data_IF_854397401654
#
_entry.id   IF_854397401654
#
_cell.length_a   1.000
_cell.length_b   1.000
_cell.length_c   1.000
_cell.angle_alpha   90.00
_cell.angle_beta   90.00
_cell.angle_gamma   90.00
#
_symmetry.space_group_name_H-M   'P 1'
#
loop_
_entity.id
_entity.type
_entity.pdbx_description
1 polymer ?
#
# COMPACT_ATOMS: atom_id res chain seq x y z
N UNK A 1 18.25 -8.72 -22.07
CA UNK A 1 16.46 -8.62 -22.56
C UNK A 1 15.99 -6.63 -21.45
N UNK A 2 15.25 -6.52 -22.23
CA UNK A 2 15.20 -4.87 -21.63
C UNK A 2 13.56 -4.96 -21.17
N UNK A 3 13.74 -4.01 -19.98
CA UNK A 3 12.65 -3.74 -19.43
C UNK A 3 11.89 -3.35 -20.54
N UNK A 4 9.97 -3.61 -20.57
CA UNK A 4 9.15 -3.74 -21.53
C UNK A 4 7.80 -3.47 -20.60
N UNK A 5 6.80 -3.32 -21.56
CA UNK A 5 5.48 -3.39 -21.02
C UNK A 5 4.89 -4.94 -20.80
N UNK A 6 4.25 -5.26 -19.32
CA UNK A 6 3.79 -6.52 -19.46
C UNK A 6 4.95 -7.83 -19.01
N UNK A 7 6.01 -7.41 -18.43
CA UNK A 7 6.82 -7.97 -18.07
C UNK A 7 7.26 -7.70 -16.38
N UNK A 8 7.50 -9.23 -16.24
CA UNK A 8 7.95 -9.06 -14.64
C UNK A 8 9.30 -8.70 -14.47
N UNK A 9 9.06 -7.57 -13.44
CA UNK A 9 10.93 -6.94 -12.67
C UNK A 9 11.05 -7.63 -11.65
N UNK A 10 12.01 -7.60 -11.09
CA UNK A 10 12.43 -8.18 -9.98
C UNK A 10 13.67 -7.24 -9.25
N UNK A 11 12.83 -5.86 -8.63
CA UNK A 11 14.09 -5.00 -8.21
C UNK A 11 14.65 -4.47 -7.36
N UNK A 12 16.04 -4.12 -6.86
CA UNK A 12 16.13 -4.34 -5.36
C UNK A 12 16.16 -2.43 -5.28
N UNK A 13 15.85 -1.94 -4.03
CA UNK A 13 15.58 -0.68 -4.71
C UNK A 13 15.86 0.39 -2.98
N UNK A 14 16.61 1.31 -2.76
CA UNK A 14 16.56 2.52 -1.91
C UNK A 14 16.04 3.58 -2.37
N UNK A 15 14.68 3.87 -1.44
CA UNK A 15 14.24 5.55 -1.37
C UNK A 15 14.57 6.10 -0.40
N UNK A 16 15.57 7.70 -0.48
CA UNK A 16 15.69 8.84 0.35
C UNK A 16 15.42 9.91 0.10
N UNK A 17 15.01 10.47 1.56
CA UNK A 17 14.45 12.12 0.73
C UNK A 17 15.45 12.90 0.78
N UNK A 18 15.36 13.70 0.08
CA UNK A 18 16.05 15.03 -0.42
C UNK A 18 17.19 15.05 0.90
N UNK A 19 16.41 15.25 2.11
CA UNK A 19 17.44 15.32 4.14
C UNK A 19 18.64 14.13 3.92
N UNK A 20 18.41 13.14 2.83
CA UNK A 20 18.88 11.59 2.96
C UNK A 20 18.71 11.18 3.93
N UNK A 21 17.10 10.84 4.74
CA UNK A 21 16.02 10.25 4.92
C UNK A 21 15.85 8.72 4.61
N UNK A 22 16.60 8.12 4.95
CA UNK A 22 15.96 6.66 4.65
C UNK A 22 14.30 6.25 4.42
N UNK A 23 13.65 6.28 3.66
CA UNK A 23 12.15 6.02 3.62
C UNK A 23 12.07 4.29 3.66
N UNK A 24 12.01 3.98 2.52
CA UNK A 24 11.84 2.91 2.22
C UNK A 24 13.13 1.94 1.56
N UNK A 25 13.40 1.00 1.76
CA UNK A 25 14.53 -0.16 1.08
C UNK A 25 13.97 -1.79 0.80
N UNK A 26 14.41 -2.02 -0.01
CA UNK A 26 14.48 -3.61 -0.92
C UNK A 26 15.27 -3.92 -1.59
N UNK A 27 16.38 -4.64 -0.43
CA UNK A 27 17.32 -5.38 -0.69
C UNK A 27 17.23 -6.46 -1.66
N UNK A 28 18.55 -6.62 -2.58
CA UNK A 28 18.69 -7.67 -3.64
C UNK A 28 18.63 -9.04 -2.74
N UNK A 29 19.02 -9.44 -1.74
CA UNK A 29 18.19 -10.53 -0.89
C UNK A 29 16.57 -10.91 -1.08
N UNK A 30 15.54 -9.72 -1.41
CA UNK A 30 14.48 -9.91 -0.90
C UNK A 30 14.03 -8.91 -1.93
N UNK A 31 13.93 -8.88 -3.19
CA UNK A 31 13.40 -8.12 -4.27
C UNK A 31 12.12 -7.62 -4.26
N UNK A 32 12.01 -6.69 -4.35
CA UNK A 32 10.24 -6.56 -4.91
C UNK A 32 10.15 -7.13 -6.43
N UNK A 33 9.59 -7.70 -6.93
CA UNK A 33 8.53 -7.91 -8.01
C UNK A 33 7.64 -7.07 -8.09
N UNK A 34 7.21 -6.65 -9.73
CA UNK A 34 6.52 -6.07 -9.80
C UNK A 34 6.10 -5.78 -11.14
N UNK A 35 4.72 -6.26 -11.80
CA UNK A 35 4.60 -6.59 -13.63
C UNK A 35 4.77 -4.32 -13.55
N UNK A 36 5.62 -4.64 -14.77
CA UNK A 36 6.06 -3.11 -15.43
C UNK A 36 5.08 -2.79 -16.75
N UNK A 37 4.82 -1.53 -16.94
CA UNK A 37 3.32 -1.04 -17.64
C UNK A 37 2.15 -0.92 -17.22
N UNK A 38 1.81 -1.10 -15.51
CA UNK A 38 0.53 -1.87 -15.46
C UNK A 38 -0.14 0.07 -13.93
N UNK A 39 1.09 0.89 -13.86
CA UNK A 39 1.09 1.44 -12.52
C UNK A 39 1.43 0.33 -11.21
N UNK A 40 1.70 -0.48 -11.39
CA UNK A 40 1.99 -0.82 -9.87
C UNK A 40 3.42 0.14 -9.26
N UNK A 41 3.87 0.65 -9.61
CA UNK A 41 5.08 1.58 -8.96
C UNK A 41 4.81 2.89 -9.48
N UNK A 42 5.37 3.97 -8.62
CA UNK A 42 5.19 5.53 -8.76
C UNK A 42 5.58 5.54 -10.74
N UNK A 43 5.28 6.72 -11.29
CA UNK A 43 5.45 6.47 -12.71
C UNK A 43 6.65 7.08 -13.04
N UNK A 44 7.56 8.00 -12.04
CA UNK A 44 8.70 8.56 -12.28
C UNK A 44 9.40 7.22 -12.25
N UNK A 45 9.53 6.09 -11.54
CA UNK A 45 10.21 5.31 -11.41
C UNK A 45 10.51 4.47 -12.29
N UNK A 46 8.85 3.77 -12.71
CA UNK A 46 8.49 3.00 -13.81
C UNK A 46 9.43 3.58 -15.34
N UNK A 47 9.04 4.98 -15.59
CA UNK A 47 9.68 5.68 -16.91
C UNK A 47 11.21 5.41 -16.60
N UNK A 48 11.72 5.82 -15.33
CA UNK A 48 13.05 5.61 -15.36
C UNK A 48 13.69 3.44 -15.61
N UNK A 49 12.84 3.13 -15.11
CA UNK A 49 13.12 1.75 -15.78
C UNK A 49 12.89 0.85 -17.00
N UNK A 50 12.03 1.72 -18.01
CA UNK A 50 11.97 1.80 -19.01
C UNK A 50 12.90 1.42 -20.02
N UNK A 51 13.43 0.27 -20.37
CA UNK A 51 14.62 -0.13 -21.59
C UNK A 51 15.71 -0.34 -20.71
N UNK A 52 15.50 -0.52 -19.44
CA UNK A 52 17.08 -0.70 -18.83
C UNK A 52 17.09 -2.59 -18.91
N UNK A 53 18.23 -2.86 -18.35
CA UNK A 53 18.90 -4.67 -18.55
C UNK A 53 19.24 -5.12 -17.03
N UNK A 54 18.56 -6.53 -17.19
CA UNK A 54 18.81 -7.37 -16.01
C UNK A 54 20.57 -6.89 -15.38
N UNK A 55 20.86 -6.68 -14.54
CA UNK A 55 22.20 -6.66 -13.58
C UNK A 55 22.43 -5.14 -13.50
N UNK A 56 21.62 -4.29 -14.23
CA UNK A 56 21.99 -2.69 -14.40
C UNK A 56 21.49 -1.98 -12.72
N UNK A 57 22.29 -1.27 -12.38
CA UNK A 57 22.41 -0.05 -11.24
C UNK A 57 22.51 1.35 -12.03
N UNK A 58 21.35 1.84 -11.11
CA UNK A 58 21.21 3.31 -11.65
C UNK A 58 20.70 4.50 -10.39
N UNK A 59 21.15 5.29 -10.24
CA UNK A 59 20.65 6.29 -9.33
C UNK A 59 19.23 7.19 -10.46
N UNK A 60 18.28 7.37 -9.88
CA UNK A 60 17.24 8.35 -10.37
C UNK A 60 16.44 9.19 -9.18
N UNK A 61 16.41 10.47 -9.52
CA UNK A 61 15.64 11.21 -8.66
C UNK A 61 14.00 11.20 -9.60
N UNK A 62 13.08 11.00 -8.38
CA UNK A 62 11.85 11.26 -8.97
C UNK A 62 11.56 12.50 -8.40
N UNK A 63 10.55 13.71 -8.90
CA UNK A 63 10.41 14.81 -8.56
C UNK A 63 8.88 13.97 -7.72
N UNK A 64 8.68 15.18 -6.88
CA UNK A 64 6.90 14.70 -6.31
C UNK A 64 6.34 14.40 -6.81
N UNK A 65 5.55 15.25 -8.29
CA UNK A 65 4.33 14.95 -9.26
C UNK A 65 4.66 13.68 -9.91
N UNK A 66 5.63 13.39 -10.10
CA UNK A 66 5.80 11.44 -10.53
C UNK A 66 6.32 10.38 -9.66
N UNK A 67 6.08 10.66 -8.17
CA UNK A 67 6.29 9.71 -7.08
C UNK A 67 5.10 9.36 -6.27
N UNK A 68 5.09 10.47 -5.65
CA UNK A 68 3.66 10.75 -4.06
C UNK A 68 2.25 11.62 -4.76
N UNK A 69 2.98 12.32 -5.55
CA UNK A 69 2.26 13.41 -6.48
C UNK A 69 2.64 14.72 -5.45
N UNK A 70 2.00 16.26 -5.67
CA UNK A 70 2.58 17.17 -4.85
C UNK A 70 1.52 17.38 -4.14
N UNK A 71 2.09 18.07 -2.79
CA UNK A 71 1.20 18.25 -1.92
C UNK A 71 -0.17 18.54 -2.10
N UNK A 72 -1.07 18.36 -1.96
CA UNK A 72 -2.73 18.65 -2.57
C UNK A 72 -3.01 19.78 -1.13
N UNK A 73 -3.32 21.01 -1.08
CA UNK A 73 -3.71 22.04 -0.23
C UNK A 73 -5.59 21.45 -0.60
N UNK A 74 -6.26 20.60 -1.60
CA UNK A 74 -7.48 20.42 -1.49
C UNK A 74 -7.49 19.03 -0.91
N UNK A 75 -6.48 18.22 -0.51
CA UNK A 75 -6.65 17.13 0.38
C UNK A 75 -6.57 17.54 1.91
N UNK A 76 -6.33 18.77 2.22
CA UNK A 76 -6.42 19.37 3.39
C UNK A 76 -7.79 20.19 3.66
N UNK A 77 -8.25 19.47 4.84
CA UNK A 77 -9.87 19.90 4.34
C UNK A 77 -10.15 20.37 6.17
N UNK A 78 -10.88 21.39 6.22
CA UNK A 78 -11.52 21.80 7.48
C UNK A 78 -12.59 21.09 7.99
N UNK A 79 -12.66 20.01 9.34
CA UNK A 79 -13.55 19.68 9.32
C UNK A 79 -14.36 19.75 11.02
N UNK A 80 -15.47 19.62 11.11
CA UNK A 80 -16.21 20.06 12.53
C UNK A 80 -15.71 19.01 13.38
N UNK A 81 -15.82 19.37 14.50
CA UNK A 81 -15.13 18.81 15.67
C UNK A 81 -16.50 17.98 15.93
N UNK A 82 -17.66 18.48 15.59
CA UNK A 82 -19.18 17.66 15.77
C UNK A 82 -18.77 16.48 14.93
N UNK A 83 -18.60 16.34 13.80
CA UNK A 83 -18.19 14.85 13.53
C UNK A 83 -17.51 13.79 13.89
N UNK A 84 -16.42 13.80 14.83
CA UNK A 84 -15.34 13.00 15.49
C UNK A 84 -16.39 12.44 16.59
N UNK A 85 -17.69 11.96 16.54
CA UNK A 85 -18.51 11.35 17.26
C UNK A 85 -17.39 10.40 18.41
N UNK A 86 -17.54 10.36 19.69
CA UNK A 86 -16.87 9.48 20.27
C UNK A 86 -15.24 9.38 20.62
N UNK A 87 -14.62 10.92 19.93
CA UNK A 87 -13.49 10.86 20.63
C UNK A 87 -12.68 11.55 21.44
N UNK A 88 -12.78 11.74 22.86
CA UNK A 88 -12.64 11.99 23.44
C UNK A 88 -11.85 13.23 23.52
N UNK A 89 -10.59 13.48 22.90
CA UNK A 89 -9.44 14.34 23.18
C UNK A 89 -9.12 14.26 20.96
N UNK A 90 -9.17 15.53 20.50
CA UNK A 90 -8.63 15.70 19.38
C UNK A 90 -7.16 16.21 19.58
N UNK A 91 -5.95 14.98 19.14
CA UNK A 91 -4.37 15.43 19.05
C UNK A 91 -3.77 16.09 17.41
N UNK A 92 -3.06 16.76 17.46
CA UNK A 92 -2.39 16.81 16.24
C UNK A 92 -1.25 15.49 16.31
N UNK A 93 -1.11 14.92 15.44
CA UNK A 93 -1.24 13.35 14.53
C UNK A 93 -1.86 12.28 14.93
N UNK A 94 -3.69 12.43 14.97
CA UNK A 94 -4.23 11.60 15.10
C UNK A 94 -4.63 11.15 13.55
N UNK A 95 -4.53 9.93 13.53
CA UNK A 95 -5.12 9.20 12.23
C UNK A 95 -6.66 9.35 12.39
N UNK A 96 -7.63 9.34 11.31
CA UNK A 96 -8.48 8.76 10.90
C UNK A 96 -8.95 8.52 9.78
N UNK A 97 -10.06 7.75 9.92
CA UNK A 97 -10.28 7.13 7.70
C UNK A 97 -11.37 8.20 7.55
N UNK A 98 -11.78 9.17 6.97
CA UNK A 98 -12.33 9.97 6.43
C UNK A 98 -13.32 9.62 5.07
N UNK A 99 -14.36 9.64 5.31
CA UNK A 99 -15.29 8.84 4.38
C UNK A 99 -15.59 10.47 3.62
N UNK A 100 -14.72 10.02 1.80
CA UNK A 100 -14.93 11.39 1.01
C UNK A 100 -15.31 10.47 -0.02
N UNK A 101 -15.48 11.16 -1.30
CA UNK A 101 -16.65 10.89 -2.51
C UNK A 101 -15.72 9.97 -3.51
N UNK A 102 -14.10 9.93 -2.97
CA UNK A 102 -13.72 9.16 -3.77
C UNK A 102 -13.38 7.55 -2.64
N UNK A 103 -14.45 7.35 -1.09
CA UNK A 103 -14.20 6.37 -0.67
C UNK A 103 -13.22 6.99 0.80
N UNK A 104 -13.06 5.37 1.65
CA UNK A 104 -12.82 5.90 3.24
C UNK A 104 -11.25 6.43 3.11
N UNK A 105 -10.66 7.56 3.09
CA UNK A 105 -9.21 7.98 3.20
C UNK A 105 -8.91 8.09 4.02
N UNK A 106 -7.67 7.31 4.35
CA UNK A 106 -6.94 7.54 5.55
C UNK A 106 -6.51 9.35 6.02
N UNK A 107 -6.71 9.88 6.93
CA UNK A 107 -6.59 11.81 7.01
C UNK A 107 -5.54 12.05 8.77
N UNK A 108 -4.69 12.18 8.78
CA UNK A 108 -4.21 12.98 9.80
C UNK A 108 -4.24 13.89 10.44
N UNK A 109 -4.80 14.65 11.93
CA UNK A 109 -4.62 15.73 12.20
C UNK A 109 -3.53 16.61 11.92
N UNK A 110 -3.67 18.11 11.66
CA UNK A 110 -2.30 18.61 11.66
C UNK A 110 -2.40 19.77 12.47
N UNK A 111 -3.77 20.58 12.67
CA UNK A 111 -3.62 21.61 13.55
C UNK A 111 -5.65 21.04 14.04
N UNK A 112 -5.43 21.33 15.81
CA UNK A 112 -6.74 21.55 15.81
C UNK A 112 -7.11 22.94 16.73
N UNK A 113 -8.22 24.01 16.18
CA UNK A 113 -8.77 24.91 16.35
C UNK A 113 -10.30 24.89 17.34
N UNK A 114 -10.50 25.94 17.75
CA UNK A 114 -11.63 25.75 18.61
C UNK A 114 -12.51 24.92 18.05
N UNK A 115 -13.17 25.54 16.96
CA UNK A 115 -14.79 24.81 16.69
C UNK A 115 -14.46 24.03 15.32
N UNK A 116 -13.21 23.68 14.99
CA UNK A 116 -13.00 22.84 13.42
C UNK A 116 -11.50 22.47 13.91
N UNK A 117 -11.25 21.31 13.21
CA UNK A 117 -9.52 20.44 13.31
C UNK A 117 -9.44 20.34 11.29
N UNK A 118 -8.33 20.63 11.66
CA UNK A 118 -7.35 20.76 9.54
C UNK A 118 -7.25 19.53 10.03
N UNK A 119 -7.97 18.42 8.68
CA UNK A 119 -6.87 16.83 8.51
C UNK A 119 -6.57 17.20 7.42
N UNK A 120 -5.11 16.41 7.03
CA UNK A 120 -4.70 16.31 5.91
C UNK A 120 -4.65 15.06 5.18
N UNK A 121 -5.17 14.64 4.21
CA UNK A 121 -5.42 13.71 3.48
C UNK A 121 -4.28 13.14 2.39
N UNK A 122 -3.38 13.88 2.64
CA UNK A 122 -2.02 13.60 1.68
C UNK A 122 -1.48 12.49 2.19
N UNK A 123 -0.39 11.63 1.15
CA UNK A 123 0.55 10.88 1.72
C UNK A 123 1.60 11.71 2.63
N UNK A 124 1.94 10.99 3.50
CA UNK A 124 3.46 11.61 4.08
C UNK A 124 4.50 11.69 3.37
N UNK A 125 4.98 11.48 1.98
CA UNK A 125 5.66 11.86 1.45
C UNK A 125 5.62 12.44 -0.14
N UNK A 126 4.10 13.10 0.17
CA UNK A 126 3.40 14.29 -0.91
C UNK A 126 4.78 15.35 -1.14
N UNK A 127 4.75 15.85 -2.04
CA UNK A 127 5.50 17.20 -2.20
C UNK A 127 7.22 16.79 -1.97
N UNK A 128 7.74 15.81 -1.69
CA UNK A 128 9.02 16.05 -1.37
C UNK A 128 9.62 14.80 -2.59
N UNK A 129 10.92 15.28 -3.04
CA UNK A 129 11.67 14.67 -4.09
C UNK A 129 12.20 13.77 -3.60
N UNK A 130 12.50 12.37 -4.07
CA UNK A 130 12.74 11.15 -3.56
C UNK A 130 13.73 10.85 -4.49
N UNK A 131 14.99 9.88 -4.18
CA UNK A 131 15.78 9.80 -4.86
C UNK A 131 16.08 7.91 -4.15
N UNK A 132 16.09 7.40 -5.65
CA UNK A 132 15.64 6.13 -5.82
C UNK A 132 17.26 5.78 -6.18
N UNK A 133 17.70 5.02 -5.17
CA UNK A 133 18.79 3.80 -6.20
C UNK A 133 17.99 2.48 -5.94
N UNK A 134 18.68 1.84 -7.70
CA UNK A 134 17.81 1.28 -8.26
C UNK A 134 18.54 0.36 -8.85
N UNK A 135 18.11 -1.66 -8.29
CA UNK A 135 19.38 -2.66 -9.24
C UNK A 135 17.72 -3.78 -9.78
N UNK A 136 18.48 -3.29 -10.97
CA UNK A 136 18.13 -4.73 -11.88
C UNK A 136 18.46 -5.89 -11.59
N UNK A 137 17.35 -6.56 -10.67
CA UNK A 137 17.90 -8.33 -10.22
C UNK A 137 17.25 -9.09 -11.54
N UNK A 138 16.82 -9.43 -11.90
CA UNK A 138 15.78 -10.48 -13.22
C UNK A 138 14.83 -9.58 -13.80
N UNK A 139 14.34 -9.77 -14.75
CA UNK A 139 13.28 -9.88 -15.58
C UNK A 139 12.64 -10.35 -16.62
N UNK A 140 11.79 -11.22 -16.45
CA UNK A 140 10.72 -12.32 -16.88
C UNK A 140 9.71 -11.66 -17.36
N UNK A 141 8.74 -12.56 -18.20
CA UNK A 141 7.66 -12.84 -19.04
C UNK A 141 6.57 -13.07 -17.73
N UNK A 142 5.42 -11.59 -17.79
CA UNK A 142 4.30 -12.49 -16.74
C UNK A 142 3.78 -13.43 -17.07
N UNK A 143 3.16 -14.28 -16.26
CA UNK A 143 2.02 -15.46 -16.37
C UNK A 143 0.54 -14.35 -17.07
N UNK A 144 -0.15 -15.34 -17.63
CA UNK A 144 -1.50 -15.09 -17.71
C UNK A 144 -2.21 -14.76 -17.37
N UNK A 145 -1.85 -15.62 -15.61
CA UNK A 145 -2.76 -15.38 -14.41
C UNK A 145 -2.26 -13.69 -14.17
N UNK A 146 -0.69 -13.32 -13.96
CA UNK A 146 0.03 -12.24 -13.94
C UNK A 146 -0.74 -10.87 -13.84
N UNK A 147 -1.01 -11.49 -15.54
CA UNK A 147 -1.70 -10.28 -16.30
C UNK A 147 -3.42 -10.19 -16.33
N UNK A 148 -3.87 -11.34 -15.53
CA UNK A 148 -4.88 -11.09 -15.52
C UNK A 148 -5.41 -10.10 -13.94
N UNK A 149 -4.51 -10.73 -13.53
CA UNK A 149 -4.62 -10.27 -11.71
C UNK A 149 -3.98 -8.71 -11.33
N UNK A 150 -2.90 -8.67 -12.43
CA UNK A 150 -2.39 -7.10 -12.44
C UNK A 150 -1.46 -7.17 -11.72
N UNK A 151 -1.15 -8.13 -10.65
CA UNK A 151 0.23 -8.41 -9.80
C UNK A 151 0.89 -9.36 -9.79
N UNK A 152 2.21 -9.67 -9.85
CA UNK A 152 2.98 -10.34 -9.61
C UNK A 152 2.78 -11.68 -8.50
N UNK A 153 2.39 -12.47 -8.65
CA UNK A 153 2.31 -13.59 -7.66
C UNK A 153 3.64 -14.67 -7.61
N UNK A 154 4.69 -13.69 -6.22
CA UNK A 154 6.12 -13.98 -6.24
C UNK A 154 6.10 -14.94 -5.23
N UNK A 155 7.23 -15.75 -4.80
CA UNK A 155 7.51 -17.15 -4.03
C UNK A 155 7.21 -16.59 -2.46
N UNK A 156 6.76 -15.25 -2.11
CA UNK A 156 5.84 -14.86 -0.64
C UNK A 156 4.39 -15.31 -1.26
N UNK A 157 3.78 -16.61 -1.17
CA UNK A 157 2.25 -16.89 -1.07
C UNK A 157 1.64 -16.10 -0.29
N UNK A 158 1.02 -14.98 -0.73
CA UNK A 158 0.41 -14.32 0.22
C UNK A 158 -1.05 -14.87 -0.97
N UNK A 159 -1.39 -16.17 -0.25
CA UNK A 159 -2.30 -16.86 -0.41
C UNK A 159 -3.70 -16.27 -0.45
N UNK A 160 -3.73 -15.35 -1.53
CA UNK A 160 -5.44 -14.71 -1.80
C UNK A 160 -6.07 -16.39 -1.46
N UNK A 161 -6.48 -17.03 -0.74
CA UNK A 161 -7.74 -17.46 -0.54
C UNK A 161 -8.92 -16.80 -0.29
N UNK A 162 -9.51 -16.85 -2.14
CA UNK A 162 -10.83 -16.85 -2.39
C UNK A 162 -11.74 -16.69 -1.06
N UNK A 163 -11.89 -15.71 -0.48
CA UNK A 163 -12.97 -16.08 0.47
C UNK A 163 -12.86 -14.33 1.15
N UNK A 164 -13.76 -13.21 0.50
CA UNK A 164 -14.70 -12.26 1.59
C UNK A 164 -13.94 -11.23 2.38
N UNK A 165 -13.90 -10.11 1.54
CA UNK A 165 -14.08 -8.83 2.41
C UNK A 165 -15.38 -8.56 3.18
N UNK A 166 -15.22 -8.98 4.31
CA UNK A 166 -16.05 -8.83 4.72
C UNK A 166 -15.82 -8.18 6.55
N UNK A 167 -14.94 -7.03 6.46
CA UNK A 167 -14.83 -6.19 7.90
C UNK A 167 -16.07 -6.19 8.32
N UNK A 168 -16.03 -6.54 9.64
CA UNK A 168 -17.55 -6.89 10.46
C UNK A 168 -16.71 -7.19 12.08
N UNK A 169 -16.29 -5.75 12.42
CA UNK A 169 -16.04 -5.66 14.14
C UNK A 169 -17.65 -6.16 14.86
N UNK A 170 -17.34 -6.95 16.11
CA UNK A 170 -17.92 -7.36 16.98
C UNK A 170 -17.25 -8.15 18.00
N UNK A 171 -16.69 -7.01 18.96
CA UNK A 171 -16.31 -7.89 20.72
C UNK A 171 -17.56 -8.80 21.13
N UNK A 172 -17.60 -9.33 21.67
CA UNK A 172 -18.35 -9.41 23.23
C UNK A 172 -17.17 -10.49 24.25
N UNK A 173 -17.24 -10.27 25.20
CA UNK A 173 -16.31 -11.15 26.53
C UNK A 173 -17.64 -12.18 27.35
N UNK A 174 -16.84 -13.25 27.05
CA UNK A 174 -16.96 -14.48 28.31
C UNK A 174 -17.77 -15.47 27.75
N UNK A 175 -16.69 -16.56 28.11
CA UNK A 175 -17.08 -17.31 29.20
C UNK A 175 -16.38 -19.09 28.84
N UNK A 176 -15.65 -18.72 30.00
CA UNK A 176 -14.94 -20.51 30.38
C UNK A 176 -15.72 -21.47 30.10
N UNK A 177 -15.53 -22.39 29.42
CA UNK A 177 -15.63 -23.99 30.48
C UNK A 177 -15.51 -25.26 29.50
N UNK A 178 -14.46 -25.86 30.46
CA UNK A 178 -14.27 -27.16 30.55
C UNK A 178 -15.15 -28.41 30.08
N UNK A 179 -14.45 -29.44 28.89
CA UNK A 179 -15.26 -30.54 28.68
C UNK A 179 -15.36 -30.94 27.22
N UNK A 180 -14.46 -31.97 26.48
CA UNK A 180 -14.25 -33.55 26.68
C UNK A 180 -14.88 -33.81 26.00
N UNK A 181 -14.47 -35.00 25.35
CA UNK A 181 -15.45 -36.27 24.24
C UNK A 181 -16.92 -36.40 24.14
N UNK A 182 -16.20 -36.74 22.52
CA UNK A 182 -17.50 -36.74 22.08
C UNK A 182 -17.75 -37.02 20.52
N UNK A 183 -17.20 -38.10 19.81
CA UNK A 183 -18.18 -39.45 18.87
C UNK A 183 -19.17 -38.63 17.81
N UNK A 184 -18.85 -39.10 16.77
CA UNK A 184 -20.45 -39.24 16.00
C UNK A 184 -20.79 -39.06 14.13
N UNK A 185 -20.17 -40.02 13.48
CA UNK A 185 -20.54 -40.00 12.26
C UNK A 185 -21.80 -40.70 11.97
N UNK A 186 -22.43 -40.14 10.83
CA UNK A 186 -23.72 -41.00 10.61
C UNK A 186 -24.76 -39.98 9.59
N UNK A 187 -24.56 -40.59 7.92
CA UNK A 187 -25.33 -39.98 7.26
C UNK A 187 -26.38 -40.17 7.25
N UNK A 188 -26.87 -39.86 5.77
CA UNK A 188 -28.23 -40.40 4.88
C UNK A 188 -29.36 -39.47 4.82
N UNK A 189 -29.95 -39.48 3.48
CA UNK A 189 -31.03 -39.38 2.95
C UNK A 189 -31.17 -38.56 1.93
N UNK A 190 -31.38 -39.70 0.76
CA UNK A 190 -31.75 -39.25 -0.66
C UNK A 190 -33.37 -39.06 -0.70
N UNK A 191 -33.88 -38.77 -1.01
CA UNK A 191 -35.16 -38.24 -1.99
C UNK A 191 -35.70 -36.87 -2.55
#
# INVERSE_FOLDING_TARGET
MKVVKDLVVSLAYQVRTEDGVLVDEAPASAPLDYLHGRGSLISGLEKALEGREAGENFDVSVQADDAYGQYDDNLVQRVPKDVFVGVDELEVGMRFLADTDMGPVPVEITAVEDEHVVVDGNHMLAGQNLKFNVEVIAIREATEEELAHGHVHGAHGHEHGEGGCCGGHGHDDGHHHHHDEGHGCGGGGCH
#
